data_IF_107174266151
#
_entry.id   IF_107174266151
#
_cell.length_a   1.000
_cell.length_b   1.000
_cell.length_c   1.000
_cell.angle_alpha   90.00
_cell.angle_beta   90.00
_cell.angle_gamma   90.00
#
_symmetry.space_group_name_H-M   'P 1'
#
loop_
_entity.id
_entity.type
_entity.pdbx_description
1 polymer ?
#
# COMPACT_ATOMS: atom_id res chain seq x y z
N UNK A 1 8.61 4.29 -18.00
CA UNK A 1 8.59 5.20 -16.30
C UNK A 1 7.39 4.61 -15.18
N UNK A 2 8.18 4.29 -14.42
CA UNK A 2 7.57 3.19 -13.54
C UNK A 2 6.93 3.70 -12.30
N UNK A 3 5.88 4.14 -11.54
CA UNK A 3 5.68 4.23 -10.23
C UNK A 3 6.24 2.99 -9.23
N UNK A 4 6.84 3.25 -7.76
CA UNK A 4 7.27 2.53 -7.34
C UNK A 4 6.89 3.47 -5.49
N UNK A 5 6.68 1.79 -4.70
CA UNK A 5 6.09 2.00 -3.12
C UNK A 5 7.59 1.39 -2.38
N UNK A 6 7.85 2.02 -1.75
CA UNK A 6 8.84 1.27 -0.50
C UNK A 6 8.81 1.43 0.49
N UNK A 7 8.47 0.44 1.70
CA UNK A 7 8.67 0.60 3.33
C UNK A 7 9.92 0.71 3.58
N UNK A 8 10.36 1.19 4.51
CA UNK A 8 11.34 0.66 5.22
C UNK A 8 11.54 1.38 6.40
N UNK A 9 12.31 0.85 7.99
CA UNK A 9 12.09 1.58 8.56
C UNK A 9 13.40 2.98 8.82
N UNK A 10 12.91 3.63 8.79
CA UNK A 10 13.61 5.25 8.71
C UNK A 10 14.55 5.35 9.77
N UNK A 11 15.33 4.59 11.12
CA UNK A 11 16.18 4.80 11.46
C UNK A 11 17.50 3.95 11.44
N UNK A 12 16.94 2.60 10.84
CA UNK A 12 17.50 1.06 10.88
C UNK A 12 18.12 1.08 9.29
N UNK A 13 17.32 1.84 8.20
CA UNK A 13 17.51 1.30 6.85
C UNK A 13 16.38 0.63 6.69
N UNK A 14 16.22 -0.77 7.22
CA UNK A 14 15.51 -2.15 7.04
C UNK A 14 14.43 -1.59 6.20
N UNK A 15 14.27 -2.44 5.18
CA UNK A 15 13.26 -2.60 4.23
C UNK A 15 12.03 -3.54 4.47
N UNK A 16 11.29 -3.21 4.65
CA UNK A 16 9.80 -4.10 4.82
C UNK A 16 9.34 -4.62 4.05
N UNK A 17 8.83 -3.72 2.61
CA UNK A 17 8.13 -4.01 1.34
C UNK A 17 8.54 -2.93 0.12
N UNK A 18 8.76 -3.82 -1.24
CA UNK A 18 8.82 -2.61 -2.16
C UNK A 18 7.54 -3.33 -2.90
N UNK A 19 7.16 -2.22 -3.37
CA UNK A 19 6.13 -2.58 -4.60
C UNK A 19 6.11 -1.76 -5.76
N UNK A 20 6.46 -2.54 -7.03
CA UNK A 20 6.58 -1.57 -8.11
C UNK A 20 5.09 -1.70 -8.96
N UNK A 21 4.67 -0.49 -9.25
CA UNK A 21 3.51 -0.42 -10.05
C UNK A 21 3.37 -0.79 -11.06
N UNK A 22 3.19 -2.02 -11.84
CA UNK A 22 3.56 -2.48 -13.41
C UNK A 22 1.64 -2.50 -13.91
N UNK A 23 0.94 -2.52 -12.46
CA UNK A 23 -0.27 -2.47 -13.17
C UNK A 23 -1.14 -1.31 -14.07
N UNK A 24 -1.90 -2.07 -15.28
CA UNK A 24 -1.98 -0.80 -16.42
C UNK A 24 -3.57 -1.23 -16.70
N UNK A 25 -4.24 -0.22 -16.87
CA UNK A 25 -6.00 -0.09 -17.06
C UNK A 25 -6.45 1.15 -17.43
N UNK A 26 -7.85 1.48 -17.04
CA UNK A 26 -8.78 2.61 -16.67
C UNK A 26 -8.65 2.88 -15.19
N UNK A 27 -8.46 2.02 -14.48
CA UNK A 27 -7.77 2.62 -12.64
C UNK A 27 -7.34 3.58 -12.49
N UNK A 28 -8.19 4.32 -11.32
CA UNK A 28 -7.49 5.61 -11.17
C UNK A 28 -7.31 5.21 -9.09
N UNK A 29 -7.61 4.30 -8.97
CA UNK A 29 -6.93 3.95 -7.48
C UNK A 29 -5.88 2.72 -7.17
N UNK A 30 -5.53 2.50 -6.23
CA UNK A 30 -5.08 1.84 -5.86
C UNK A 30 -4.47 1.44 -3.88
N UNK A 31 -4.77 0.64 -3.33
CA UNK A 31 -4.65 0.26 -2.21
C UNK A 31 -3.17 -0.97 -2.13
N UNK A 32 -2.17 -0.14 -2.11
CA UNK A 32 -0.65 -1.07 -2.21
C UNK A 32 -0.67 -1.98 -0.96
N UNK A 33 -0.58 -1.50 -0.16
CA UNK A 33 -0.40 -2.31 1.37
C UNK A 33 -1.16 -1.55 2.70
N UNK A 34 -1.15 -2.13 3.70
CA UNK A 34 -1.20 -1.91 5.04
C UNK A 34 0.02 -2.11 5.74
N UNK A 35 0.37 -1.05 6.52
CA UNK A 35 1.76 -1.23 7.35
C UNK A 35 0.61 -1.09 9.49
N UNK A 36 1.10 -2.39 9.86
CA UNK A 36 0.07 -2.44 11.36
C UNK A 36 1.13 -2.93 12.27
N UNK A 37 0.56 -2.93 14.02
CA UNK A 37 1.32 -3.02 14.93
C UNK A 37 1.16 -4.58 15.05
N UNK A 38 2.32 -5.84 15.32
CA UNK A 38 1.79 -6.81 15.47
C UNK A 38 2.78 -7.68 16.99
N UNK A 39 2.60 -7.39 18.13
CA UNK A 39 3.57 -7.69 19.42
C UNK A 39 4.41 -6.96 20.00
N UNK A 40 3.78 -5.79 19.41
CA UNK A 40 4.75 -4.50 19.57
C UNK A 40 6.18 -4.17 18.36
N UNK A 41 5.76 -5.16 17.22
CA UNK A 41 6.89 -5.02 15.96
C UNK A 41 5.91 -4.29 14.48
N UNK A 42 6.25 -3.68 14.30
CA UNK A 42 6.04 -3.33 12.58
C UNK A 42 5.87 -4.16 11.80
N UNK A 43 4.51 -4.37 11.17
CA UNK A 43 4.22 -5.70 10.26
C UNK A 43 4.05 -5.00 8.94
N UNK A 44 4.38 -4.95 8.18
CA UNK A 44 3.34 -4.87 6.44
C UNK A 44 2.74 -6.28 5.95
N UNK A 45 1.65 -6.19 5.17
CA UNK A 45 1.03 -6.88 4.37
C UNK A 45 0.22 -6.08 3.27
N UNK A 46 1.36 -6.35 2.16
CA UNK A 46 1.05 -5.98 0.57
C UNK A 46 -0.75 -6.80 0.03
N UNK A 47 -0.78 -5.85 -0.75
CA UNK A 47 -2.61 -6.13 -0.55
C UNK A 47 -2.30 -6.18 -2.37
N UNK A 48 -2.24 -4.31 -2.88
CA UNK A 48 -2.08 -4.43 -4.62
C UNK A 48 -3.62 -4.61 -4.93
N UNK A 49 -4.74 -4.31 -4.51
CA UNK A 49 -5.94 -3.99 -5.34
C UNK A 49 -6.55 -2.39 -6.18
N UNK A 50 -6.62 -2.91 -7.45
CA UNK A 50 -6.73 -1.44 -8.05
C UNK A 50 -8.23 -1.10 -8.17
N UNK A 51 -8.43 -0.31 -7.89
CA UNK A 51 -9.91 0.72 -7.75
C UNK A 51 -10.21 1.91 -8.41
N UNK A 52 -11.31 2.78 -8.63
CA UNK A 52 -11.71 3.89 -8.93
C UNK A 52 -11.78 4.60 -7.83
N UNK A 53 -11.10 5.52 -7.94
CA UNK A 53 -11.57 7.03 -7.01
C UNK A 53 -10.24 7.95 -7.07
N UNK A 54 -10.74 9.47 -6.72
CA UNK A 54 -10.24 10.53 -7.17
C UNK A 54 -9.16 10.98 -6.03
N UNK A 55 -9.64 10.88 -5.21
CA UNK A 55 -8.55 11.05 -4.28
C UNK A 55 -8.68 9.89 -3.22
N UNK A 56 -7.77 9.39 -1.96
CA UNK A 56 -7.87 8.23 -1.19
C UNK A 56 -9.24 8.44 0.06
N UNK A 57 -9.89 9.34 0.14
CA UNK A 57 -11.47 9.47 0.61
C UNK A 57 -11.74 8.27 -0.13
N UNK A 58 -12.01 8.40 -0.99
CA UNK A 58 -12.71 7.56 -1.90
C UNK A 58 -12.78 6.14 -1.87
N UNK A 59 -12.23 5.80 -1.59
CA UNK A 59 -10.78 3.88 -1.24
C UNK A 59 -11.19 3.72 0.38
N UNK A 60 -11.57 4.66 1.12
CA UNK A 60 -11.70 4.79 2.70
C UNK A 60 -12.24 3.38 3.18
N UNK A 61 -13.61 2.94 1.59
CA UNK A 61 -14.67 2.09 2.72
C UNK A 61 -13.81 0.72 1.93
N UNK A 62 -13.40 0.99 1.17
CA UNK A 62 -12.52 -0.38 0.58
C UNK A 62 -11.45 -0.88 1.25
N UNK A 63 -10.55 0.35 2.01
CA UNK A 63 -9.99 -0.12 2.47
C UNK A 63 -9.57 -1.01 4.16
N UNK A 64 -11.37 -0.40 4.75
CA UNK A 64 -11.44 -1.01 5.65
C UNK A 64 -11.52 -2.79 5.47
N UNK A 65 -11.58 -3.10 4.19
CA UNK A 65 -11.64 -4.60 3.94
C UNK A 65 -10.33 -5.13 4.20
N UNK A 66 -9.00 -4.50 4.57
CA UNK A 66 -7.71 -4.95 5.13
C UNK A 66 -7.30 -4.57 6.06
N UNK A 67 -8.75 -4.00 6.55
CA UNK A 67 -7.93 -3.50 8.59
C UNK A 67 -8.17 -5.01 9.47
#
# INVERSE_FOLDING_TARGET
>A
ENASCRVYDANTGEVFAEYNLSQKGSHTGLIMLKVYRHNDEWKVNAIGEVMNGRIAGDLANEAKRFL
#
